data_IF_878158668461
#
_entry.id   IF_878158668461
#
_cell.length_a   1.000
_cell.length_b   1.000
_cell.length_c   1.000
_cell.angle_alpha   90.00
_cell.angle_beta   90.00
_cell.angle_gamma   90.00
#
_symmetry.space_group_name_H-M   'P 1'
#
loop_
_entity.id
_entity.type
_entity.pdbx_description
1 polymer ?
#
# COMPACT_ATOMS: atom_id res chain seq x y z
N UNK A 1 3.60 1.08 21.59
CA UNK A 1 4.16 -0.11 22.70
C UNK A 1 5.05 0.57 23.06
N UNK A 2 5.32 0.37 24.47
CA UNK A 2 6.95 0.77 24.71
C UNK A 2 8.10 0.35 24.73
N UNK A 3 8.35 -0.49 23.64
CA UNK A 3 9.59 -1.13 22.75
C UNK A 3 9.65 -0.16 21.60
N UNK A 4 9.27 1.16 21.70
CA UNK A 4 9.63 1.71 20.00
C UNK A 4 9.35 0.80 18.58
N UNK A 5 8.50 -0.35 18.61
CA UNK A 5 8.24 -0.98 17.46
C UNK A 5 7.15 -0.05 16.63
N UNK A 6 7.20 0.22 15.50
CA UNK A 6 6.22 0.72 14.93
C UNK A 6 5.36 -0.82 14.22
N UNK A 7 3.64 -0.76 14.41
CA UNK A 7 2.93 -1.10 13.98
C UNK A 7 1.83 -0.89 12.89
N UNK A 8 1.74 -1.53 12.25
CA UNK A 8 0.76 -1.53 11.30
C UNK A 8 -0.50 -2.68 11.22
N UNK A 9 -1.48 -2.18 11.55
CA UNK A 9 -2.81 -3.14 12.06
C UNK A 9 -3.30 -3.03 10.50
N UNK A 10 -4.14 -4.36 10.16
CA UNK A 10 -4.67 -4.50 9.20
C UNK A 10 -5.74 -4.13 9.02
N UNK A 11 -6.71 -3.71 8.15
CA UNK A 11 -8.44 -3.24 8.52
C UNK A 11 -9.09 -4.20 7.35
N UNK A 12 -8.55 -4.66 6.27
CA UNK A 12 -9.32 -5.39 5.14
C UNK A 12 -9.06 -6.46 5.71
N UNK A 13 -10.67 -7.53 5.22
CA UNK A 13 -10.68 -8.21 5.24
C UNK A 13 -9.38 -9.45 3.92
N UNK A 14 -8.85 -10.18 4.49
CA UNK A 14 -7.67 -10.98 4.05
C UNK A 14 -7.92 -12.00 2.77
N UNK A 15 -7.22 -11.22 1.78
CA UNK A 15 -7.14 -12.03 0.72
C UNK A 15 -8.72 -11.30 -0.43
N UNK A 16 -9.25 -10.71 0.07
CA UNK A 16 -10.49 -9.97 -0.89
C UNK A 16 -10.02 -9.42 -2.02
N UNK A 17 -11.21 -9.74 -3.35
CA UNK A 17 -10.91 -8.80 -4.42
C UNK A 17 -12.06 -9.20 -4.92
N UNK A 18 -12.86 -7.62 -4.99
CA UNK A 18 -12.75 -6.43 -4.83
C UNK A 18 -12.36 -6.61 -3.14
N UNK A 19 -11.61 -5.03 -2.81
CA UNK A 19 -11.38 -4.95 -1.41
C UNK A 19 -12.99 -5.20 -0.52
N UNK A 20 -12.65 -5.82 0.54
CA UNK A 20 -13.73 -6.15 1.30
C UNK A 20 -13.03 -5.69 3.07
N UNK A 21 -13.70 -5.31 3.87
CA UNK A 21 -13.83 -5.41 5.19
C UNK A 21 -15.16 -5.96 6.09
N UNK A 22 -14.00 -6.39 7.72
CA UNK A 22 -14.79 -7.34 8.47
C UNK A 22 -15.90 -6.23 9.24
N UNK A 23 -16.85 -6.51 9.95
CA UNK A 23 -17.91 -5.59 10.66
C UNK A 23 -19.02 -5.41 9.81
N UNK A 24 -19.67 -4.45 11.11
CA UNK A 24 -21.16 -3.92 11.01
C UNK A 24 -21.16 -2.70 10.88
N UNK A 25 -20.13 -2.12 11.43
CA UNK A 25 -19.76 -0.62 11.78
C UNK A 25 -19.18 -0.30 10.34
N UNK A 26 -19.36 1.44 9.92
CA UNK A 26 -18.34 2.19 9.37
C UNK A 26 -16.86 2.46 10.06
N UNK A 27 -15.97 2.19 8.77
CA UNK A 27 -14.77 2.03 9.42
C UNK A 27 -14.00 3.40 10.19
N UNK A 28 -14.76 4.53 9.86
CA UNK A 28 -14.32 5.44 11.00
C UNK A 28 -14.39 5.04 12.17
N UNK A 29 -16.16 4.47 12.67
CA UNK A 29 -16.14 4.00 14.10
C UNK A 29 -15.34 2.79 14.35
N UNK A 30 -14.89 2.20 13.48
CA UNK A 30 -13.85 1.02 13.86
C UNK A 30 -12.63 2.01 14.11
N UNK A 31 -12.25 2.78 13.70
CA UNK A 31 -10.73 3.32 13.94
C UNK A 31 -10.80 4.24 15.00
N UNK A 32 -12.15 4.62 15.69
CA UNK A 32 -12.12 5.59 16.76
C UNK A 32 -11.52 4.72 18.11
N UNK A 33 -11.53 3.47 18.10
CA UNK A 33 -11.12 2.51 19.09
C UNK A 33 -9.89 1.91 18.82
N UNK A 34 -9.03 2.54 18.02
CA UNK A 34 -7.75 2.52 17.61
C UNK A 34 -6.48 2.69 18.76
N UNK A 35 -5.55 2.59 18.98
CA UNK A 35 -4.57 3.20 19.85
C UNK A 35 -3.66 4.23 18.31
N UNK A 36 -3.88 5.40 18.39
CA UNK A 36 -3.39 6.58 17.78
C UNK A 36 -1.97 6.19 16.86
N UNK A 37 -1.05 5.38 17.56
CA UNK A 37 0.21 5.17 17.40
C UNK A 37 0.50 3.95 16.55
N UNK A 38 -0.38 3.50 15.88
CA UNK A 38 -0.81 2.16 15.41
C UNK A 38 -0.92 3.13 14.04
N UNK A 39 -0.48 2.24 12.76
CA UNK A 39 -0.68 3.00 11.69
C UNK A 39 -1.96 1.51 11.29
N UNK A 40 -2.87 2.14 10.26
CA UNK A 40 -3.78 1.47 9.17
C UNK A 40 -3.41 1.20 8.35
N UNK A 41 -2.88 0.02 8.11
CA UNK A 41 -2.46 -0.72 7.00
C UNK A 41 -3.95 -1.52 6.02
N UNK A 42 -3.92 -1.08 5.14
CA UNK A 42 -4.56 -1.65 4.12
C UNK A 42 -4.10 -2.45 2.78
N UNK A 43 -4.54 -3.43 2.35
CA UNK A 43 -4.05 -4.49 1.39
C UNK A 43 -4.77 -4.02 0.03
N UNK A 44 -4.37 -4.02 -0.89
CA UNK A 44 -5.76 -3.96 -2.19
C UNK A 44 -4.51 -5.07 -3.21
N UNK A 45 -5.59 -5.72 -4.07
CA UNK A 45 -5.09 -6.63 -5.04
C UNK A 45 -5.89 -5.83 -6.37
N UNK A 46 -4.63 -4.97 -6.75
CA UNK A 46 -5.25 -3.98 -7.89
C UNK A 46 -4.51 -3.94 -9.42
N UNK A 47 -5.27 -4.20 -10.47
CA UNK A 47 -4.14 -3.91 -11.51
C UNK A 47 -4.71 -2.90 -12.83
N UNK A 48 -4.19 -2.06 -13.03
CA UNK A 48 -4.68 -1.16 -13.74
C UNK A 48 -5.59 -1.26 -14.90
N UNK A 49 -5.32 -2.55 -15.61
CA UNK A 49 -6.11 -3.18 -16.34
C UNK A 49 -6.87 -4.10 -16.16
N UNK A 50 -7.78 -4.08 -14.53
CA UNK A 50 -8.32 -5.13 -14.17
C UNK A 50 -9.82 -4.56 -14.90
N UNK A 51 -10.61 -4.91 -14.76
CA UNK A 51 -12.39 -4.45 -15.65
C UNK A 51 -12.96 -3.42 -14.49
N UNK A 52 -13.18 -2.22 -15.38
CA UNK A 52 -13.15 -1.08 -15.25
C UNK A 52 -14.75 -0.99 -13.88
N UNK A 53 -15.56 -2.00 -13.66
CA UNK A 53 -16.33 -1.95 -12.89
C UNK A 53 -15.98 -2.88 -11.33
N UNK A 54 -14.79 -3.45 -11.88
CA UNK A 54 -13.51 -3.83 -10.43
C UNK A 54 -13.28 -2.78 -9.36
N UNK A 55 -12.55 -1.80 -10.62
CA UNK A 55 -11.51 -0.91 -10.25
C UNK A 55 -12.09 -0.14 -9.50
N UNK A 56 -13.51 0.67 -10.02
CA UNK A 56 -14.70 1.78 -9.49
C UNK A 56 -14.93 1.08 -8.13
N UNK A 57 -15.28 0.03 -7.86
CA UNK A 57 -15.88 -0.90 -6.50
C UNK A 57 -14.52 -0.64 -6.03
N UNK A 58 -13.12 -1.03 -5.84
CA UNK A 58 -12.04 -0.64 -5.15
C UNK A 58 -11.52 0.58 -5.15
N UNK A 59 -11.66 1.42 -5.73
CA UNK A 59 -11.44 2.86 -5.76
C UNK A 59 -12.19 3.40 -4.25
N UNK A 60 -13.64 3.16 -4.34
CA UNK A 60 -14.44 3.32 -3.55
C UNK A 60 -14.34 3.54 -2.07
N UNK A 61 -14.13 1.56 -2.09
CA UNK A 61 -13.51 1.75 -0.47
C UNK A 61 -12.32 2.03 0.04
N UNK A 62 -11.20 2.21 -0.94
CA UNK A 62 -9.99 3.08 -0.34
C UNK A 62 -10.43 4.52 -0.59
N UNK A 63 -11.16 5.07 -0.91
CA UNK A 63 -11.81 6.52 -0.83
C UNK A 63 -12.20 6.42 0.76
N UNK A 64 -13.23 5.65 1.17
CA UNK A 64 -13.80 4.95 2.29
C UNK A 64 -12.42 5.37 3.57
N UNK A 65 -11.44 4.13 3.44
CA UNK A 65 -10.80 4.16 4.22
C UNK A 65 -9.94 5.37 4.69
N UNK A 66 -9.64 5.53 3.04
CA UNK A 66 -8.95 7.20 3.10
C UNK A 66 -9.13 8.39 3.95
N UNK A 67 -10.76 8.51 4.02
CA UNK A 67 -11.69 9.47 4.95
C UNK A 67 -11.49 8.72 6.38
N UNK A 68 -11.62 7.57 7.04
CA UNK A 68 -11.68 7.05 7.95
C UNK A 68 -10.82 7.39 8.61
N UNK A 69 -9.56 7.44 8.11
CA UNK A 69 -8.05 7.50 8.12
C UNK A 69 -7.81 9.10 8.63
N UNK A 70 -8.33 9.92 7.86
CA UNK A 70 -7.99 11.35 8.06
C UNK A 70 -9.05 11.51 9.34
N UNK A 71 -10.75 11.55 9.31
CA UNK A 71 -11.26 11.53 10.39
C UNK A 71 -10.83 11.21 11.83
N UNK A 72 -9.76 9.96 11.93
CA UNK A 72 -9.54 9.42 13.39
C UNK A 72 -8.50 9.71 13.44
N UNK A 73 -7.94 10.57 12.66
CA UNK A 73 -6.11 11.04 12.65
C UNK A 73 -5.31 10.19 12.90
N UNK A 74 -5.44 8.58 12.28
CA UNK A 74 -4.27 7.67 11.95
C UNK A 74 -3.70 7.90 10.90
N UNK A 75 -2.33 7.60 10.49
CA UNK A 75 -1.60 7.21 8.72
C UNK A 75 -2.17 6.10 8.48
N UNK A 76 -2.43 6.21 6.90
CA UNK A 76 -2.48 5.17 6.33
C UNK A 76 -1.36 4.72 5.71
N UNK A 77 -1.24 3.26 5.60
CA UNK A 77 0.10 2.17 4.89
C UNK A 77 -1.05 1.81 3.73
N UNK A 78 -0.73 2.12 2.82
CA UNK A 78 -1.58 1.22 1.49
C UNK A 78 -0.52 0.10 1.04
N UNK A 79 -0.87 -0.95 0.92
CA UNK A 79 0.03 -2.10 0.71
C UNK A 79 -0.87 -2.49 -0.88
N UNK A 80 -0.10 -2.11 -2.37
CA UNK A 80 -0.70 -2.32 -3.19
C UNK A 80 0.40 -3.96 -4.03
N UNK A 81 -0.57 -4.88 -4.25
CA UNK A 81 -0.12 -6.40 -4.75
C UNK A 81 -0.79 -6.52 -5.96
N UNK A 82 -0.52 -6.27 -7.38
CA UNK A 82 -1.24 -6.66 -8.69
C UNK A 82 -1.34 -8.03 -8.64
N UNK A 83 -2.76 -8.48 -9.20
CA UNK A 83 -2.60 -10.06 -8.81
C UNK A 83 -1.33 -10.41 -10.02
N UNK A 84 -0.81 -11.89 -9.43
CA UNK A 84 0.36 -12.64 -9.63
C UNK A 84 -0.50 -13.33 -11.50
N UNK A 85 -1.68 -13.44 -11.93
CA UNK A 85 -2.47 -14.50 -13.27
C UNK A 85 -2.29 -12.96 -14.18
N UNK A 86 -2.59 -12.00 -13.97
CA UNK A 86 -2.43 -10.29 -14.32
C UNK A 86 -1.21 -9.92 -14.84
N UNK A 87 -0.07 -10.36 -14.58
CA UNK A 87 1.28 -9.94 -14.67
C UNK A 87 2.25 -10.77 -15.55
N UNK A 88 2.63 -10.06 -16.84
CA UNK A 88 3.63 -11.18 -17.24
C UNK A 88 5.06 -11.06 -16.29
N UNK A 89 5.98 -11.88 -17.03
CA UNK A 89 7.37 -11.58 -15.92
C UNK A 89 8.35 -10.40 -16.37
N UNK A 90 8.38 -9.52 -14.88
CA UNK A 90 8.78 -8.31 -15.09
C UNK A 90 8.09 -7.04 -14.92
N UNK A 91 6.96 -7.42 -15.05
CA UNK A 91 5.93 -6.40 -15.11
C UNK A 91 5.26 -5.73 -13.69
N UNK A 92 5.59 -6.38 -12.84
CA UNK A 92 5.40 -5.82 -11.36
C UNK A 92 5.93 -5.00 -11.18
N UNK A 93 6.52 -4.62 -11.27
CA UNK A 93 7.15 -2.59 -11.18
C UNK A 93 6.20 -1.79 -11.97
N UNK A 94 5.79 -2.15 -12.95
CA UNK A 94 5.02 -0.89 -14.25
C UNK A 94 3.82 -0.72 -13.08
N UNK A 95 3.24 -2.02 -12.94
CA UNK A 95 2.03 -2.56 -12.90
C UNK A 95 1.53 -1.52 -11.41
N UNK A 96 2.36 -1.92 -10.58
CA UNK A 96 2.49 -0.93 -9.59
C UNK A 96 2.62 0.95 -9.18
N UNK A 97 3.43 1.04 -10.17
CA UNK A 97 3.69 2.64 -10.89
C UNK A 97 2.62 3.35 -11.10
N UNK A 98 1.68 2.23 -11.99
CA UNK A 98 0.52 2.85 -12.80
C UNK A 98 -0.64 2.58 -11.76
N UNK A 99 -1.16 2.21 -10.71
CA UNK A 99 -1.91 1.89 -9.68
C UNK A 99 -1.43 2.98 -8.68
N UNK A 100 -0.55 2.80 -8.67
CA UNK A 100 -0.27 4.44 -7.22
C UNK A 100 -0.34 5.85 -8.11
N UNK A 101 0.08 5.94 -9.31
CA UNK A 101 -0.10 7.25 -10.26
C UNK A 101 -1.82 7.48 -10.59
N UNK A 102 -2.81 6.04 -10.54
CA UNK A 102 -3.96 6.53 -10.93
C UNK A 102 -4.80 7.12 -9.01
N UNK A 103 -4.10 6.26 -8.11
CA UNK A 103 -4.51 6.36 -6.77
C UNK A 103 -3.94 8.01 -6.28
N UNK A 104 -3.38 8.19 -6.68
CA UNK A 104 -2.60 10.24 -6.71
C UNK A 104 -3.90 10.62 -7.53
N UNK A 105 -4.25 10.07 -8.78
CA UNK A 105 -5.42 10.83 -9.96
C UNK A 105 -6.71 10.99 -8.92
N UNK A 106 -6.75 9.62 -8.26
CA UNK A 106 -8.42 9.91 -7.65
C UNK A 106 -7.84 10.63 -6.12
N UNK A 107 -6.81 11.16 -5.53
CA UNK A 107 -6.91 11.82 -4.53
C UNK A 107 -6.35 11.19 -3.28
N UNK A 108 -5.85 10.09 -3.57
CA UNK A 108 -5.80 8.90 -2.49
C UNK A 108 -4.21 9.75 -2.26
N UNK A 109 -3.44 10.27 -1.23
CA UNK A 109 -2.31 10.22 -0.18
C UNK A 109 -1.81 9.86 0.78
N UNK A 110 -1.94 8.02 1.05
CA UNK A 110 -1.48 7.91 2.34
C UNK A 110 -0.11 8.22 2.46
N UNK A 111 0.37 8.14 4.25
CA UNK A 111 1.26 8.47 4.79
C UNK A 111 2.81 7.42 3.98
N UNK A 112 2.31 6.46 3.70
CA UNK A 112 3.41 5.26 3.67
C UNK A 112 2.48 4.39 2.41
N UNK A 113 3.47 4.17 1.35
CA UNK A 113 3.20 2.76 0.58
C UNK A 113 4.30 1.64 1.48
N UNK A 114 3.25 0.25 0.54
CA UNK A 114 4.03 -0.89 1.06
C UNK A 114 3.67 -1.81 -0.42
N UNK A 115 5.27 -2.00 -0.73
CA UNK A 115 4.90 -2.64 -2.01
C UNK A 115 6.15 -3.73 -2.33
N UNK A 116 6.03 -4.93 -3.10
CA UNK A 116 6.68 -5.75 -3.20
C UNK A 116 8.38 -5.22 -3.51
N UNK A 117 9.20 -6.32 -4.07
CA UNK A 117 10.25 -6.15 -4.53
C UNK A 117 10.33 -5.87 -5.99
N UNK A 118 11.17 -5.09 -6.47
CA UNK A 118 10.72 -4.72 -7.88
C UNK A 118 12.85 -4.28 -8.42
N UNK A 119 12.97 -3.75 -9.45
CA UNK A 119 14.04 -3.87 -10.26
C UNK A 119 14.17 -2.29 -9.42
N UNK A 120 15.34 -1.45 -9.71
CA UNK A 120 16.30 -0.23 -9.04
C UNK A 120 15.39 0.52 -10.13
N UNK A 121 15.17 0.66 -11.19
CA UNK A 121 14.24 1.71 -11.86
C UNK A 121 13.02 2.25 -11.53
N UNK A 122 12.57 1.42 -11.61
CA UNK A 122 11.21 0.99 -11.16
C UNK A 122 10.71 1.96 -9.04
N UNK A 123 12.05 1.67 -8.47
CA UNK A 123 12.24 2.74 -7.09
C UNK A 123 12.51 3.38 -7.20
N UNK A 124 13.31 3.94 -8.68
CA UNK A 124 13.61 5.63 -8.60
C UNK A 124 12.29 6.48 -9.72
N UNK A 125 11.53 5.59 -10.00
CA UNK A 125 10.89 6.13 -10.87
C UNK A 125 9.14 6.45 -9.78
N UNK A 126 8.94 5.32 -8.57
CA UNK A 126 8.33 5.70 -7.55
C UNK A 126 8.64 6.77 -6.40
N UNK A 127 9.74 7.09 -6.49
CA UNK A 127 10.42 8.06 -5.29
C UNK A 127 9.95 9.38 -6.27
N UNK A 128 10.24 9.59 -7.76
CA UNK A 128 9.84 10.80 -8.97
C UNK A 128 8.59 10.92 -8.78
N UNK A 129 7.65 9.88 -8.38
CA UNK A 129 6.20 10.16 -8.89
C UNK A 129 5.71 10.53 -7.33
N UNK A 130 6.46 10.09 -5.94
CA UNK A 130 5.72 10.68 -4.55
C UNK A 130 6.49 11.80 -4.23
N UNK A 131 7.38 12.68 -5.06
CA UNK A 131 7.82 13.65 -4.85
C UNK A 131 6.68 14.71 -5.52
N UNK A 132 6.70 14.09 -6.69
CA UNK A 132 5.96 15.08 -7.31
C UNK A 132 4.14 15.40 -7.45
N UNK A 133 3.57 14.40 -6.82
CA UNK A 133 2.18 14.38 -6.15
C UNK A 133 2.02 14.19 -4.75
N UNK A 134 3.12 13.75 -4.03
CA UNK A 134 3.07 14.11 -2.65
C UNK A 134 3.63 14.34 -1.57
N UNK A 135 4.40 15.42 -1.46
CA UNK A 135 5.54 16.08 -0.94
C UNK A 135 5.51 15.23 0.98
N UNK A 136 4.53 15.14 1.19
CA UNK A 136 3.87 14.92 2.52
C UNK A 136 3.96 13.58 3.19
N UNK A 137 3.99 12.35 2.13
CA UNK A 137 4.49 11.18 2.02
C UNK A 137 6.07 10.95 2.86
N UNK A 138 5.71 9.90 3.89
CA UNK A 138 6.46 9.71 4.58
C UNK A 138 7.76 8.56 4.16
N UNK A 139 6.79 7.99 3.08
CA UNK A 139 8.06 6.90 2.31
C UNK A 139 7.11 5.62 1.73
N UNK A 140 8.24 4.47 1.46
CA UNK A 140 7.84 3.21 1.20
C UNK A 140 8.40 2.23 2.04
N UNK A 141 8.05 0.97 2.03
CA UNK A 141 8.33 -0.05 2.75
C UNK A 141 8.05 -1.27 2.06
N UNK A 142 8.99 -2.02 1.81
CA UNK A 142 9.45 -3.33 1.07
C UNK A 142 8.12 -4.39 1.76
N UNK A 143 7.67 -5.45 0.45
CA UNK A 143 7.15 -6.25 1.67
C UNK A 143 7.74 -7.46 1.53
N UNK A 144 7.84 -8.12 2.84
CA UNK A 144 8.85 -8.90 3.25
C UNK A 144 8.37 -10.36 3.21
N UNK A 145 6.99 -10.87 2.98
CA UNK A 145 6.17 -11.69 2.92
C UNK A 145 6.29 -12.79 1.58
N UNK A 146 6.49 -14.57 1.59
CA UNK A 146 6.35 -15.14 0.32
C UNK A 146 7.05 -14.89 -0.22
N UNK A 147 8.30 -14.78 -0.25
CA UNK A 147 9.66 -14.97 -0.85
C UNK A 147 10.58 -15.96 -0.41
N UNK A 148 11.41 -16.47 -1.26
CA UNK A 148 12.92 -17.35 -0.80
C UNK A 148 13.54 -15.96 -0.52
N UNK A 149 14.52 -15.86 0.48
CA UNK A 149 15.12 -15.16 1.74
C UNK A 149 16.15 -14.38 0.00
N UNK A 150 16.55 -15.43 -0.41
CA UNK A 150 17.81 -14.60 -1.26
C UNK A 150 17.18 -13.67 -2.42
N UNK A 151 15.96 -14.10 -3.21
CA UNK A 151 15.28 -13.11 -3.65
C UNK A 151 14.83 -12.07 -2.83
N UNK A 152 14.48 -12.15 -1.42
CA UNK A 152 14.46 -10.80 -0.79
C UNK A 152 15.65 -9.81 -0.80
N UNK A 153 16.89 -10.32 -0.19
CA UNK A 153 17.96 -9.75 -0.36
C UNK A 153 18.31 -9.21 -1.43
N UNK A 154 18.55 -10.02 -2.68
CA UNK A 154 18.58 -9.37 -3.81
C UNK A 154 17.47 -8.18 -4.15
N UNK A 155 15.98 -8.58 -3.82
CA UNK A 155 14.93 -7.35 -3.87
C UNK A 155 15.44 -6.05 -2.96
N UNK A 156 16.38 -6.39 -1.47
CA UNK A 156 16.43 -5.33 -1.11
C UNK A 156 17.83 -3.87 -1.59
N UNK A 157 18.46 -5.13 -1.90
CA UNK A 157 19.71 -4.74 -2.80
C UNK A 157 19.07 -3.55 -3.96
N UNK A 158 18.16 -3.73 -4.64
CA UNK A 158 17.69 -2.78 -5.88
C UNK A 158 16.86 -1.91 -5.14
N UNK A 159 16.18 -1.75 -3.92
CA UNK A 159 15.82 -0.61 -3.11
C UNK A 159 16.46 0.17 -2.50
N UNK A 160 16.98 1.32 -3.35
CA UNK A 160 18.26 2.02 -2.85
C UNK A 160 17.57 3.36 -2.78
N UNK A 161 16.48 3.43 -3.76
CA UNK A 161 15.95 4.92 -3.42
C UNK A 161 15.77 5.89 -2.00
N UNK A 162 15.74 6.94 -2.22
CA UNK A 162 15.38 7.67 -0.76
C UNK A 162 13.99 7.61 -0.30
N UNK A 163 12.85 7.31 -1.13
CA UNK A 163 11.46 6.86 -0.55
C UNK A 163 11.81 5.77 0.41
N UNK A 164 12.44 4.88 0.25
CA UNK A 164 12.47 3.22 0.53
C UNK A 164 13.02 3.69 2.29
N UNK A 165 12.18 3.27 2.93
CA UNK A 165 12.29 3.23 4.50
C UNK A 165 12.71 2.08 5.27
N UNK A 166 12.59 0.96 4.87
CA UNK A 166 12.63 -0.49 5.26
C UNK A 166 11.56 -1.01 5.07
N UNK A 167 11.61 -2.08 5.52
CA UNK A 167 10.79 -3.23 5.14
C UNK A 167 9.49 -4.11 6.19
N UNK A 168 8.42 -4.59 5.91
CA UNK A 168 7.08 -5.15 6.92
C UNK A 168 6.80 -6.01 6.72
N UNK A 169 7.18 -7.18 7.50
CA UNK A 169 6.53 -8.59 7.82
C UNK A 169 5.40 -8.63 8.52
N UNK A 170 4.44 -9.34 7.91
CA UNK A 170 3.34 -9.79 8.39
C UNK A 170 3.46 -11.22 9.42
#
# INVERSE_FOLDING_TARGET
TGRGWWLGRPIERPGSRPLRFDGTHSLATQLVHWPREQVVKCLVFYHPDDAAALRAEQDEWLQQVWEATRASGHELLLEVIPPKDMLAPGDTGEAVLRAIRHFYGIGLKPEWWKVGTMAARHWDALDALVRERDPYCRGAVILGLSQPVEQLIAGFAEARAPLVKGFMIG
#
